data_IF_845468864295
#
_entry.id   IF_845468864295
#
_cell.length_a   1.000
_cell.length_b   1.000
_cell.length_c   1.000
_cell.angle_alpha   90.00
_cell.angle_beta   90.00
_cell.angle_gamma   90.00
#
_symmetry.space_group_name_H-M   'P 1'
#
loop_
_entity.id
_entity.type
_entity.pdbx_description
1 polymer ?
#
# COMPACT_ATOMS: atom_id res chain seq x y z
N UNK A 1 -6.62 20.04 21.68
CA UNK A 1 -5.56 19.71 22.12
C UNK A 1 -6.20 17.25 22.10
N UNK A 2 -5.73 16.95 21.47
CA UNK A 2 -6.19 15.29 21.47
C UNK A 2 -4.91 14.50 21.05
N UNK A 3 -3.83 14.02 21.87
CA UNK A 3 -3.52 13.58 21.54
C UNK A 3 -3.79 11.94 20.76
N UNK A 4 -2.92 11.23 19.81
CA UNK A 4 -2.80 9.93 19.18
C UNK A 4 -1.33 9.72 18.70
N UNK A 5 -1.42 8.42 18.62
CA UNK A 5 -0.37 7.36 18.49
C UNK A 5 -0.66 7.19 17.11
N UNK A 6 0.82 7.38 16.46
CA UNK A 6 0.82 6.98 14.98
C UNK A 6 2.19 5.77 14.25
N UNK A 7 1.74 5.28 13.50
CA UNK A 7 3.03 4.42 13.26
C UNK A 7 3.62 4.76 11.57
N UNK A 8 4.50 4.56 11.10
CA UNK A 8 5.10 4.41 9.79
C UNK A 8 5.29 3.30 9.36
N UNK A 9 5.30 2.98 7.93
CA UNK A 9 5.20 1.60 7.55
C UNK A 9 6.74 0.88 8.03
N UNK A 10 7.46 1.71 8.17
CA UNK A 10 9.00 1.35 8.80
C UNK A 10 8.70 0.81 10.18
N UNK A 11 7.51 0.69 11.14
CA UNK A 11 7.16 0.56 12.31
C UNK A 11 7.29 1.16 13.16
N UNK A 12 8.10 2.44 13.09
CA UNK A 12 8.31 3.58 13.97
C UNK A 12 6.72 4.12 14.20
N UNK A 13 7.13 4.14 15.86
CA UNK A 13 5.69 4.66 16.58
C UNK A 13 6.20 5.93 17.37
N UNK A 14 4.83 7.01 16.79
CA UNK A 14 5.48 8.08 17.69
C UNK A 14 4.23 8.73 17.77
N UNK A 15 4.04 9.78 18.63
CA UNK A 15 3.19 10.62 19.27
C UNK A 15 2.55 11.89 18.85
N UNK A 16 1.60 12.36 18.61
CA UNK A 16 1.62 13.78 17.73
C UNK A 16 0.45 14.38 18.01
N UNK A 17 0.51 15.56 18.48
CA UNK A 17 -0.90 16.20 19.31
C UNK A 17 -1.62 16.83 18.31
N UNK A 18 -2.47 16.83 18.18
CA UNK A 18 -4.25 17.34 17.47
C UNK A 18 -4.48 18.62 18.09
N UNK A 19 -5.04 19.83 16.93
CA UNK A 19 -5.81 20.38 17.80
C UNK A 19 -7.51 19.73 17.84
N UNK A 20 -7.70 19.19 16.78
CA UNK A 20 -8.95 18.28 17.04
C UNK A 20 -9.39 16.80 16.01
N UNK A 21 -10.11 16.03 16.42
CA UNK A 21 -9.85 15.23 15.47
C UNK A 21 -10.00 14.91 13.69
N UNK A 22 -10.95 16.30 13.64
CA UNK A 22 -11.05 16.35 12.06
C UNK A 22 -9.82 16.73 11.46
N UNK A 23 -9.34 17.93 12.30
CA UNK A 23 -7.87 18.57 11.77
C UNK A 23 -6.92 16.87 11.82
N UNK A 24 -6.86 16.39 12.32
CA UNK A 24 -6.00 14.59 12.36
C UNK A 24 -6.26 13.93 10.90
N UNK A 25 -7.60 13.71 10.66
CA UNK A 25 -8.09 13.30 9.46
C UNK A 25 -7.62 13.43 7.76
N UNK A 26 -7.92 15.06 8.37
CA UNK A 26 -7.38 16.12 7.65
C UNK A 26 -5.86 16.39 7.07
N UNK A 27 -4.95 16.13 8.01
CA UNK A 27 -3.42 16.12 7.74
C UNK A 27 -2.82 14.73 7.50
N UNK A 28 -3.75 13.85 7.56
CA UNK A 28 -3.44 12.58 7.35
C UNK A 28 -3.78 12.45 5.87
N UNK A 29 -4.90 13.05 5.04
CA UNK A 29 -5.30 13.07 3.96
C UNK A 29 -4.17 13.93 2.62
N UNK A 30 -3.75 15.23 3.59
CA UNK A 30 -2.83 15.61 3.11
C UNK A 30 -1.20 15.45 3.16
N UNK A 31 -1.11 14.50 4.19
CA UNK A 31 0.00 13.88 4.28
C UNK A 31 1.03 14.77 4.66
N UNK A 32 0.62 15.68 5.31
CA UNK A 32 1.23 16.64 6.05
C UNK A 32 2.24 16.29 7.31
N UNK A 33 2.04 15.23 7.84
CA UNK A 33 2.51 14.35 9.12
C UNK A 33 4.00 13.69 8.44
N UNK A 34 5.24 14.12 8.86
CA UNK A 34 6.42 13.32 8.76
C UNK A 34 6.57 12.58 10.35
N UNK A 35 7.38 11.31 9.95
CA UNK A 35 7.95 10.57 10.82
C UNK A 35 9.16 11.14 11.01
N UNK A 36 9.32 11.52 12.36
CA UNK A 36 10.36 12.69 12.69
C UNK A 36 11.83 11.20 12.84
N UNK A 37 11.33 10.02 12.66
CA UNK A 37 12.85 9.29 12.88
C UNK A 37 12.83 8.43 11.26
N UNK A 38 12.04 8.65 10.23
CA UNK A 38 12.51 8.15 9.12
C UNK A 38 12.31 9.05 7.97
N UNK A 39 11.32 10.33 7.93
CA UNK A 39 11.45 11.26 7.35
C UNK A 39 10.25 10.36 6.55
N UNK A 40 9.48 9.43 6.67
CA UNK A 40 7.98 9.29 6.19
C UNK A 40 6.97 10.27 6.15
N UNK A 41 6.34 9.79 4.96
CA UNK A 41 4.85 11.11 5.07
C UNK A 41 3.56 10.36 5.06
N UNK A 42 3.71 8.82 4.90
CA UNK A 42 3.29 8.25 4.78
C UNK A 42 2.86 7.41 6.52
N UNK A 43 1.66 7.95 7.18
CA UNK A 43 1.39 7.59 8.56
C UNK A 43 -0.06 7.04 9.02
N UNK A 44 0.16 6.28 9.57
CA UNK A 44 -1.39 6.15 9.85
C UNK A 44 -1.69 5.91 11.16
N UNK A 45 -2.69 6.26 11.54
CA UNK A 45 -3.31 6.30 13.39
C UNK A 45 -3.43 4.57 14.11
N UNK A 46 -1.93 4.52 14.88
CA UNK A 46 -2.12 3.60 15.34
C UNK A 46 -3.34 3.14 16.82
N UNK A 47 -4.62 2.83 16.17
CA UNK A 47 -5.43 2.37 17.14
C UNK A 47 -5.34 1.06 17.14
N UNK A 48 -4.77 0.49 18.26
CA UNK A 48 -4.88 -1.17 19.17
C UNK A 48 -5.67 -2.02 17.86
N UNK A 49 -6.14 -2.60 16.92
CA UNK A 49 -6.18 -3.72 15.87
C UNK A 49 -5.13 -4.65 15.21
N UNK A 50 -5.74 -5.55 15.34
CA UNK A 50 -4.15 -6.42 14.77
C UNK A 50 -3.97 -6.51 13.05
N UNK A 51 -2.22 -6.45 13.20
CA UNK A 51 -1.75 -6.10 11.96
C UNK A 51 -2.72 -6.21 10.25
N UNK A 52 -3.01 -5.07 10.04
CA UNK A 52 -3.72 -5.13 8.80
C UNK A 52 -2.26 -4.40 7.72
N UNK A 53 -1.47 -5.31 7.00
CA UNK A 53 -0.47 -5.13 6.36
C UNK A 53 -0.43 -3.81 5.56
N UNK A 54 0.35 -2.88 5.54
CA UNK A 54 1.07 -1.85 4.71
C UNK A 54 1.28 -3.04 3.46
N UNK A 55 0.94 -2.80 2.17
CA UNK A 55 1.61 -3.11 0.90
C UNK A 55 1.19 -2.20 -0.11
N UNK A 56 2.18 -1.46 -0.44
CA UNK A 56 1.91 -0.42 -1.56
C UNK A 56 1.38 -1.15 -3.00
N UNK A 57 0.17 -0.26 -3.75
CA UNK A 57 0.08 -0.28 -4.61
C UNK A 57 1.60 -0.25 -5.65
N UNK A 58 2.17 -0.89 -6.21
CA UNK A 58 3.21 -0.98 -7.00
C UNK A 58 2.71 -1.88 -7.99
N UNK A 59 1.75 -1.40 -8.40
CA UNK A 59 2.05 -1.91 -10.17
C UNK A 59 3.06 -0.51 -11.24
N UNK A 60 3.67 -1.11 -11.96
CA UNK A 60 3.43 -2.10 -13.05
C UNK A 60 4.34 -2.98 -13.69
N UNK A 61 3.82 -4.29 -14.38
CA UNK A 61 5.13 -5.11 -14.76
C UNK A 61 5.10 -6.84 -14.67
N UNK A 62 4.27 -7.42 -14.85
CA UNK A 62 4.79 -8.28 -16.13
C UNK A 62 4.93 -8.17 -17.07
N UNK A 63 5.72 -8.20 -17.83
CA UNK A 63 5.68 -8.90 -19.49
C UNK A 63 6.13 -10.03 -19.64
N UNK A 64 5.00 -11.20 -19.53
CA UNK A 64 4.76 -12.69 -20.17
C UNK A 64 3.98 -12.60 -20.99
N UNK A 65 4.49 -12.40 -22.23
CA UNK A 65 4.46 -12.94 -23.56
C UNK A 65 4.69 -14.39 -23.47
N UNK A 66 3.95 -15.41 -22.80
CA UNK A 66 4.42 -16.97 -22.88
C UNK A 66 3.59 -17.65 -22.32
N UNK A 67 2.50 -18.31 -23.07
CA UNK A 67 3.04 -19.66 -24.09
C UNK A 67 2.07 -20.43 -25.02
N UNK A 68 2.42 -19.97 -26.09
CA UNK A 68 1.99 -21.50 -26.97
C UNK A 68 0.59 -22.31 -26.48
N UNK A 69 -0.24 -21.51 -26.98
CA UNK A 69 -1.56 -22.34 -28.22
C UNK A 69 -1.63 -21.84 -29.48
N UNK A 70 -0.17 -22.14 -30.10
CA UNK A 70 0.22 -22.87 -31.39
C UNK A 70 0.35 -24.41 -30.73
N UNK A 71 -0.32 -24.96 -31.69
CA UNK A 71 0.24 -26.47 -31.05
C UNK A 71 -0.72 -27.38 -30.20
N UNK A 72 -1.55 -27.32 -30.36
CA UNK A 72 -2.65 -29.29 -29.77
C UNK A 72 -3.64 -28.66 -30.16
N UNK A 73 -4.36 -29.00 -31.29
CA UNK A 73 -6.05 -29.57 -31.40
C UNK A 73 -6.39 -29.17 -32.84
N UNK A 74 -6.03 -30.57 -33.89
CA UNK A 74 -7.03 -30.85 -34.58
C UNK A 74 -7.16 -30.37 -36.15
N UNK A 75 -6.58 -30.28 -36.88
CA UNK A 75 -7.38 -30.14 -38.31
C UNK A 75 -6.43 -30.99 -39.15
N UNK A 76 -7.35 -32.36 -39.56
CA UNK A 76 -6.65 -32.91 -40.02
C UNK A 76 -7.11 -32.77 -42.06
N UNK A 77 -6.56 -33.62 -42.61
CA UNK A 77 -6.51 -33.83 -44.56
C UNK A 77 -5.81 -32.71 -45.15
N UNK A 78 -4.91 -32.99 -45.61
CA UNK A 78 -4.78 -34.64 -47.03
C UNK A 78 -3.77 -34.75 -47.51
N UNK A 79 -3.28 -35.94 -47.20
CA UNK A 79 -2.39 -37.21 -47.87
C UNK A 79 -2.89 -37.97 -48.76
N UNK A 80 -3.12 -37.98 -50.29
CA UNK A 80 -3.90 -38.79 -51.16
C UNK A 80 -4.28 -38.02 -52.29
#
# INVERSE_FOLDING_TARGET
MIRYSLECPDEHVFEHWFDSIADADAQLAAHAITCPECGATTVRKSLMAPNIGASKPSAPALPSCASASCCAGSCPALAG
#
